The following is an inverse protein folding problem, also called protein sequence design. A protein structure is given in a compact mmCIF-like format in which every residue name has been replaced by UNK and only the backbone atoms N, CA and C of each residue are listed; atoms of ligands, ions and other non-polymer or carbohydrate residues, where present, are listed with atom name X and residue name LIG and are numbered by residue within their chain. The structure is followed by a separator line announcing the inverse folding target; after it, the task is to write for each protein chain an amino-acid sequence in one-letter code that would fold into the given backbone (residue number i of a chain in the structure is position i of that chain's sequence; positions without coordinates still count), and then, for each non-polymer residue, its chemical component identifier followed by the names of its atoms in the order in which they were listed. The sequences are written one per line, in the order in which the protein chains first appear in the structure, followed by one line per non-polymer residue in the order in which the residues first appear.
data_IF_028757402365
#
_entry.id   IF_028757402365
#
_cell.length_a   1.000
_cell.length_b   1.000
_cell.length_c   1.000
_cell.angle_alpha   90.00
_cell.angle_beta   90.00
_cell.angle_gamma   90.00
#
_symmetry.space_group_name_H-M   'P 1'
#
loop_
_entity.id
_entity.type
_entity.pdbx_description
1 polymer ?
#
# COMPACT_ATOMS: atom_id res chain seq x y z
N UNK A 1 3.45 -9.81 15.70
CA UNK A 1 3.26 -10.13 14.26
C UNK A 1 3.57 -9.22 13.27
N UNK A 2 4.97 -9.90 13.12
CA UNK A 2 5.54 -8.94 11.92
C UNK A 2 5.11 -8.69 9.98
N UNK A 3 4.88 -7.97 9.51
CA UNK A 3 4.15 -7.67 8.63
C UNK A 3 5.25 -7.85 7.45
N UNK A 4 5.20 -9.15 6.35
CA UNK A 4 5.56 -9.07 5.20
C UNK A 4 5.63 -8.38 4.16
N UNK A 5 6.66 -6.97 4.01
CA UNK A 5 6.55 -6.15 3.14
C UNK A 5 6.84 -6.66 1.74
N UNK A 6 6.51 -6.53 0.46
CA UNK A 6 6.84 -7.15 -0.75
C UNK A 6 6.57 -5.48 -1.68
N UNK A 7 7.32 -5.64 -2.14
CA UNK A 7 6.82 -4.57 -3.79
C UNK A 7 5.67 -5.29 -4.48
N UNK A 8 4.98 -3.86 -5.22
CA UNK A 8 4.41 -4.56 -5.68
C UNK A 8 4.86 -4.70 -7.07
N UNK A 9 3.97 -5.82 -8.03
CA UNK A 9 4.58 -6.06 -9.76
C UNK A 9 4.37 -4.88 -10.63
N UNK A 10 3.47 -3.64 -10.33
CA UNK A 10 3.30 -2.80 -11.21
C UNK A 10 4.26 -1.42 -10.80
N UNK A 11 5.19 -1.38 -9.35
CA UNK A 11 6.22 -0.70 -9.50
C UNK A 11 7.42 -0.44 -10.92
N UNK A 12 7.07 0.31 -11.63
CA UNK A 12 7.71 0.11 -12.42
C UNK A 12 6.73 1.31 -14.28
N UNK A 13 7.75 2.11 -14.29
CA UNK A 13 7.13 3.28 -15.50
C UNK A 13 7.58 2.67 -16.59
N UNK A 14 6.85 2.51 -17.64
CA UNK A 14 6.89 2.67 -19.24
C UNK A 14 7.52 4.07 -19.62
N UNK A 15 8.80 3.95 -19.26
CA UNK A 15 9.55 4.46 -19.84
C UNK A 15 11.24 4.96 -19.52
N UNK A 16 11.61 4.58 -20.46
CA UNK A 16 13.33 5.04 -21.43
C UNK A 16 14.77 5.01 -20.19
N UNK A 17 14.54 5.06 -18.76
CA UNK A 17 15.85 4.98 -18.55
C UNK A 17 15.63 4.75 -16.34
N UNK A 18 15.28 3.45 -16.43
CA UNK A 18 15.97 2.09 -15.95
C UNK A 18 16.04 2.52 -14.24
N UNK A 19 15.35 3.59 -13.66
CA UNK A 19 15.90 4.19 -12.41
C UNK A 19 14.65 4.45 -11.85
N UNK A 20 13.41 3.87 -12.36
CA UNK A 20 11.32 4.26 -11.50
C UNK A 20 11.79 3.03 -9.97
N UNK A 21 12.44 3.47 -9.26
CA UNK A 21 12.32 3.09 -8.10
C UNK A 21 11.25 2.53 -7.51
N UNK A 22 10.72 1.60 -6.92
CA UNK A 22 9.42 1.22 -6.45
C UNK A 22 8.74 2.39 -5.45
N UNK A 23 7.40 2.50 -6.08
CA UNK A 23 6.67 3.40 -5.28
C UNK A 23 5.77 3.03 -3.98
N UNK A 24 5.18 1.47 -4.57
CA UNK A 24 4.04 0.62 -3.56
C UNK A 24 4.46 -0.34 -2.68
N UNK A 25 4.87 -0.64 -1.65
CA UNK A 25 4.57 -2.02 -0.61
C UNK A 25 3.84 -2.76 -0.83
N UNK A 26 3.29 -3.64 -0.37
CA UNK A 26 2.14 -4.29 0.00
C UNK A 26 2.50 -5.26 0.85
N UNK A 27 1.46 -5.38 1.97
CA UNK A 27 1.75 -6.93 2.68
C UNK A 27 0.19 -7.11 3.27
N UNK A 28 0.01 -8.24 3.77
CA UNK A 28 -1.05 -8.87 4.31
C UNK A 28 -1.16 -9.05 5.80
N UNK A 29 -2.14 -8.27 6.22
CA UNK A 29 -2.46 -7.48 7.80
C UNK A 29 -3.69 -8.68 8.20
N UNK A 30 -3.53 -8.49 9.33
CA UNK A 30 -5.18 -9.09 10.06
C UNK A 30 -6.19 -9.05 10.00
N UNK A 31 -6.58 -7.34 9.37
CA UNK A 31 -7.53 -6.96 8.62
C UNK A 31 -7.81 -6.97 7.17
N UNK A 32 -6.92 -7.52 6.57
CA UNK A 32 -6.70 -7.30 4.70
C UNK A 32 -5.89 -6.67 4.52
N UNK A 33 -5.89 -6.45 3.29
CA UNK A 33 -4.00 -6.00 2.42
C UNK A 33 -4.47 -4.46 3.14
N UNK A 34 -2.46 -4.30 3.22
CA UNK A 34 -2.17 -3.04 3.75
C UNK A 34 -1.05 -2.66 2.58
N UNK A 35 -1.01 -1.23 2.69
CA UNK A 35 -0.53 -0.33 1.06
C UNK A 35 0.64 0.94 1.94
N UNK A 36 1.81 0.65 1.39
CA UNK A 36 2.32 2.14 1.82
C UNK A 36 3.35 2.41 0.87
N UNK A 37 3.65 3.41 0.81
CA UNK A 37 4.50 3.91 0.25
C UNK A 37 6.57 3.30 0.45
N UNK A 38 6.82 3.09 -0.42
CA UNK A 38 8.37 2.31 -0.01
C UNK A 38 9.05 3.31 0.02
N UNK A 39 9.41 4.83 -0.58
CA UNK A 39 10.32 5.39 0.10
C UNK A 39 9.43 6.42 1.19
N UNK A 40 8.87 5.88 1.63
CA UNK A 40 8.50 6.96 2.56
C UNK A 40 7.80 5.66 4.01
N UNK A 41 8.48 4.60 4.44
CA UNK A 41 8.17 3.07 5.02
C UNK A 41 7.50 3.21 6.48
N UNK A 42 7.47 4.78 6.84
CA UNK A 42 7.20 5.68 8.22
C UNK A 42 6.03 6.42 8.32
N UNK A 43 5.42 6.50 6.97
CA UNK A 43 4.11 7.40 6.76
C UNK A 43 3.33 6.30 6.91
N UNK A 44 2.32 6.91 6.26
CA UNK A 44 0.56 6.66 6.04
C UNK A 44 0.41 5.10 6.24
N UNK A 45 -0.24 4.02 6.05
CA UNK A 45 -0.78 3.17 5.68
C UNK A 45 -1.93 3.25 5.35
N UNK A 46 -2.55 2.68 4.09
CA UNK A 46 -3.67 2.46 3.47
C UNK A 46 -4.00 1.33 3.83
N UNK A 47 -5.21 1.06 4.53
CA UNK A 47 -6.35 -0.32 4.32
C UNK A 47 -7.63 -0.21 3.91
N UNK A 48 -7.66 -1.86 3.11
CA UNK A 48 -9.22 -1.60 2.61
C UNK A 48 -10.07 -1.54 3.48
N UNK A 49 -10.05 -2.35 5.09
CA UNK A 49 -10.67 -2.16 6.03
C UNK A 49 -11.20 -0.89 6.57
N UNK A 50 -9.80 0.04 6.38
CA UNK A 50 -10.21 1.78 6.67
C UNK A 50 -11.28 2.32 6.08
N UNK A 51 -11.10 2.14 4.65
CA UNK A 51 -12.07 2.22 3.40
C UNK A 51 -13.12 1.93 3.78
N UNK A 52 -13.87 0.97 4.14
CA UNK A 52 -14.96 -0.07 4.40
C UNK A 52 -15.42 0.76 5.70
N UNK A 53 -15.01 1.12 6.75
CA UNK A 53 -15.42 1.76 7.49
C UNK A 53 -15.60 3.13 7.56
N UNK A 54 -14.67 3.30 6.65
CA UNK A 54 -15.28 5.48 6.43
C UNK A 54 -16.33 5.31 5.50
N UNK A 55 -16.57 4.30 4.63
CA UNK A 55 -17.99 4.11 3.53
C UNK A 55 -19.20 4.03 4.74
N UNK A 56 -19.11 3.02 5.80
CA UNK A 56 -20.15 2.35 6.58
C UNK A 56 -20.43 4.28 7.67
N UNK A 57 -19.21 5.09 7.91
CA UNK A 57 -19.88 5.86 8.98
C UNK A 57 -20.14 6.80 7.50
N UNK A 58 -20.19 7.22 6.30
CA UNK A 58 -20.87 7.94 5.51
C UNK A 58 -22.56 7.65 5.25
N UNK A 59 -23.19 6.24 5.53
CA UNK A 59 -24.69 6.08 5.25
C UNK A 59 -24.77 5.65 6.27
N UNK A 60 -24.43 6.63 7.64
CA UNK A 60 -25.47 6.88 8.85
C UNK A 60 -25.58 8.10 8.71
#
# INVERSE_FOLDING_TARGET
MTLNWRKSSHSGGVGGNGNGGDCIEVAYGPTGPLMRDSKNPNGPILSVADLVASLRALRQ
#
